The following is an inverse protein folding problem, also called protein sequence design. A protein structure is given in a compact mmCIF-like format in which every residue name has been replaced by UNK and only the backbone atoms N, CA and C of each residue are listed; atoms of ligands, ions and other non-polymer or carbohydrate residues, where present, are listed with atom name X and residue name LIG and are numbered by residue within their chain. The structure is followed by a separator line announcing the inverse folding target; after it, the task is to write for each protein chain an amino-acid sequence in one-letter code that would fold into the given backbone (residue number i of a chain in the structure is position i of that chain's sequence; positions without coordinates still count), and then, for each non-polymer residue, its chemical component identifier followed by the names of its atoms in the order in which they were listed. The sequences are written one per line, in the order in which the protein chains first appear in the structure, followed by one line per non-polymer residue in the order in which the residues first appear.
data_IF_053173972351
#
_entry.id   IF_053173972351
#
_cell.length_a   1.000
_cell.length_b   1.000
_cell.length_c   1.000
_cell.angle_alpha   90.00
_cell.angle_beta   90.00
_cell.angle_gamma   90.00
#
_symmetry.space_group_name_H-M   'P 1'
#
loop_
_entity.id
_entity.type
_entity.pdbx_description
1 polymer ?
#
# COMPACT_ATOMS: atom_id res chain seq x y z
N UNK A 1 -3.37 2.64 3.59
CA UNK A 1 -4.37 2.42 4.59
C UNK A 1 -4.59 0.45 4.31
N UNK A 2 -5.22 0.03 2.71
CA UNK A 2 -5.78 -1.10 2.59
C UNK A 2 -4.92 -2.40 3.08
N UNK A 3 -3.40 -2.35 2.77
CA UNK A 3 -2.64 -3.10 3.27
C UNK A 3 -2.80 -2.98 4.60
N UNK A 4 -2.45 -2.60 5.81
CA UNK A 4 -2.95 -2.17 7.11
C UNK A 4 -4.39 -3.13 7.80
N UNK A 5 -5.26 -3.16 6.96
CA UNK A 5 -6.73 -3.91 6.63
C UNK A 5 -6.48 -5.26 6.34
N UNK A 6 -5.63 -5.38 5.36
CA UNK A 6 -5.50 -6.90 4.42
C UNK A 6 -4.70 -7.78 5.94
N UNK A 7 -3.14 -7.18 6.86
CA UNK A 7 -2.84 -7.54 7.61
C UNK A 7 -3.08 -7.50 8.50
N UNK A 8 -4.64 -6.79 8.99
CA UNK A 8 -5.46 -7.31 10.54
C UNK A 8 -6.18 -8.61 9.99
N UNK A 9 -7.25 -8.01 8.71
CA UNK A 9 -8.14 -9.42 8.28
C UNK A 9 -6.89 -10.74 8.53
N UNK A 10 -6.12 -10.88 7.68
CA UNK A 10 -4.89 -12.27 8.10
C UNK A 10 -4.47 -12.49 9.66
N UNK A 11 -4.34 -12.00 10.01
CA UNK A 11 -3.79 -12.02 11.45
C UNK A 11 -4.77 -12.83 12.37
N UNK A 12 -6.11 -12.21 12.19
CA UNK A 12 -7.70 -12.89 12.56
C UNK A 12 -7.50 -14.15 12.06
N UNK A 13 -6.77 -15.13 11.30
CA UNK A 13 -6.82 -16.24 11.07
C UNK A 13 -8.63 -16.56 10.12
N UNK A 14 -9.37 -15.61 9.59
CA UNK A 14 -10.31 -15.97 8.69
C UNK A 14 -10.33 -16.80 7.77
N UNK A 15 -11.11 -17.98 7.83
CA UNK A 15 -10.97 -18.99 7.15
C UNK A 15 -11.81 -18.74 5.80
N UNK A 16 -12.27 -18.15 5.36
CA UNK A 16 -12.67 -18.04 3.97
C UNK A 16 -11.03 -16.75 2.94
N UNK A 17 -9.86 -16.77 4.27
CA UNK A 17 -8.83 -16.18 3.29
C UNK A 17 -8.01 -17.36 3.33
N UNK A 18 -7.66 -17.62 1.71
CA UNK A 18 -6.08 -18.58 1.20
C UNK A 18 -5.32 -18.22 0.39
N UNK A 19 -5.16 -16.92 0.62
CA UNK A 19 -3.31 -15.86 0.51
C UNK A 19 -4.07 -14.57 0.45
N UNK A 20 -3.56 -13.50 0.25
CA UNK A 20 -3.22 -12.06 0.41
C UNK A 20 -1.84 -11.76 -0.61
N UNK A 21 -2.28 -10.48 -1.08
CA UNK A 21 -1.43 -9.73 -2.37
C UNK A 21 -1.50 -8.46 -1.31
N UNK A 22 -0.39 -7.66 -0.82
CA UNK A 22 0.51 -6.81 -0.48
C UNK A 22 0.59 -5.67 -1.62
N UNK A 23 0.07 -4.70 -1.77
CA UNK A 23 0.76 -3.67 -3.06
C UNK A 23 1.48 -2.78 -2.42
N UNK A 24 2.29 -1.96 -2.25
CA UNK A 24 2.99 -0.80 -1.87
C UNK A 24 2.56 -0.50 -0.37
N UNK A 25 2.57 -1.37 0.06
CA UNK A 25 2.34 -1.14 1.44
C UNK A 25 3.70 -1.64 2.54
N UNK A 26 2.85 -1.69 4.13
CA UNK A 26 4.03 -1.99 4.91
C UNK A 26 3.45 -2.10 6.34
N UNK A 27 4.02 -2.85 7.38
CA UNK A 27 3.05 -3.21 8.92
C UNK A 27 3.03 -2.03 9.64
N UNK A 28 4.03 -0.79 9.21
CA UNK A 28 3.59 0.64 9.70
C UNK A 28 3.69 1.85 9.09
N UNK A 29 3.02 2.68 9.10
CA UNK A 29 3.01 3.63 8.04
C UNK A 29 3.39 4.98 8.49
N UNK A 30 4.82 5.52 8.36
CA UNK A 30 4.86 6.72 8.71
C UNK A 30 4.10 7.83 8.26
N UNK A 31 2.94 8.54 8.86
CA UNK A 31 2.88 9.52 9.08
C UNK A 31 3.14 10.62 9.75
N UNK A 32 3.20 11.80 9.00
CA UNK A 32 3.94 13.01 9.72
C UNK A 32 2.77 13.89 10.23
N UNK A 33 2.88 14.66 11.58
CA UNK A 33 2.18 15.83 11.84
C UNK A 33 2.22 16.36 10.78
N UNK A 34 3.06 16.80 9.54
CA UNK A 34 2.82 18.03 8.63
C UNK A 34 1.43 17.58 8.00
N UNK A 35 0.74 16.38 7.77
CA UNK A 35 0.32 15.82 6.73
C UNK A 35 -1.02 16.11 7.69
N UNK A 36 -0.97 15.39 8.52
CA UNK A 36 -2.27 15.57 9.16
C UNK A 36 -2.87 17.06 9.83
N UNK A 37 -1.88 17.73 10.25
CA UNK A 37 -2.06 19.19 9.93
C UNK A 37 -2.32 20.07 8.97
N UNK A 38 -2.04 19.42 8.02
CA UNK A 38 -2.32 20.10 6.84
C UNK A 38 -3.56 19.81 5.81
N UNK A 39 -4.12 18.06 6.25
CA UNK A 39 -5.59 18.27 5.83
C UNK A 39 -6.66 18.72 6.56
N UNK A 40 -6.53 19.06 7.74
CA UNK A 40 -7.55 19.92 8.58
C UNK A 40 -7.20 21.67 7.99
N UNK A 41 -5.93 22.15 7.94
CA UNK A 41 -5.96 23.91 7.67
C UNK A 41 -6.00 23.81 6.26
N UNK A 42 -5.19 23.40 5.42
CA UNK A 42 -5.24 23.38 3.88
C UNK A 42 -5.08 21.87 3.12
N UNK A 43 -6.55 21.72 2.93
CA UNK A 43 -6.54 20.34 2.61
C UNK A 43 -6.52 20.22 0.97
N UNK A 44 -6.77 21.14 0.31
CA UNK A 44 -6.61 21.06 -1.13
C UNK A 44 -4.76 20.73 -1.78
N UNK A 45 -4.07 21.45 -1.00
CA UNK A 45 -2.73 21.60 -1.38
C UNK A 45 -1.90 20.69 -0.78
N UNK A 46 -2.48 19.41 0.31
CA UNK A 46 -2.31 18.83 1.03
C UNK A 46 -2.36 17.21 0.49
N UNK A 47 -3.54 17.35 -0.37
CA UNK A 47 -3.85 16.97 -1.25
C UNK A 47 -3.21 16.75 -2.45
N UNK A 48 -2.42 18.01 -3.11
CA UNK A 48 -1.68 17.89 -3.85
C UNK A 48 0.00 17.64 -3.60
N UNK A 49 0.67 17.66 -2.41
CA UNK A 49 1.75 17.40 -1.67
C UNK A 49 1.32 15.82 -1.92
N UNK A 50 0.47 15.16 -1.36
CA UNK A 50 0.16 13.38 -1.25
C UNK A 50 0.40 13.01 -2.59
N UNK A 51 -0.61 13.76 -3.46
CA UNK A 51 -0.16 13.13 -5.02
C UNK A 51 1.05 13.10 -5.87
N UNK A 52 1.66 14.31 -5.72
CA UNK A 52 2.51 14.71 -5.84
C UNK A 52 3.70 13.54 -5.65
N UNK A 53 3.71 12.71 -4.18
CA UNK A 53 4.92 11.31 -3.70
C UNK A 53 4.24 10.38 -4.09
N UNK A 54 2.79 10.46 -4.60
CA UNK A 54 2.90 8.81 -5.03
C UNK A 54 2.81 8.33 -6.07
N UNK A 55 3.43 9.19 -7.38
CA UNK A 55 3.09 8.62 -8.25
C UNK A 55 5.02 8.80 -8.95
N UNK A 56 5.32 7.47 -10.08
CA UNK A 56 6.80 8.10 -10.37
C UNK A 56 6.79 9.17 -11.24
N UNK A 57 7.30 9.91 -11.57
CA UNK A 57 7.50 10.99 -12.60
C UNK A 57 7.10 10.95 -14.22
N UNK A 58 7.35 9.60 -14.23
CA UNK A 58 7.15 9.20 -15.91
C UNK A 58 5.68 8.60 -15.67
N UNK A 59 4.70 8.67 -14.76
CA UNK A 59 3.95 8.66 -14.67
C UNK A 59 2.84 9.25 -15.91
N UNK A 60 1.67 8.76 -16.50
CA UNK A 60 1.00 8.97 -17.65
C UNK A 60 0.16 10.29 -16.73
N UNK A 61 -0.04 11.42 -17.33
CA UNK A 61 -0.73 12.48 -15.92
C UNK A 61 -2.14 12.02 -15.63
N UNK A 62 -2.81 11.19 -16.47
CA UNK A 62 -4.13 10.80 -16.62
C UNK A 62 -4.27 10.62 -14.96
N UNK A 63 -3.62 9.85 -14.82
CA UNK A 63 -3.86 9.12 -13.27
C UNK A 63 -3.81 10.18 -12.14
N UNK A 64 -2.29 10.79 -12.03
CA UNK A 64 -2.57 11.96 -10.85
C UNK A 64 -3.58 12.87 -10.88
N UNK A 65 -4.40 13.27 -12.24
CA UNK A 65 -5.34 13.92 -11.79
C UNK A 65 -6.62 13.18 -11.31
N UNK A 66 -6.55 12.21 -11.35
CA UNK A 66 -7.82 11.08 -11.19
C UNK A 66 -8.13 10.89 -9.91
N UNK A 67 -6.34 10.66 -8.91
CA UNK A 67 -6.61 10.63 -7.44
C UNK A 67 -6.51 11.60 -6.90
N UNK A 68 -6.42 12.82 -7.74
CA UNK A 68 -6.62 14.15 -6.89
C UNK A 68 -8.27 14.58 -6.91
N UNK A 69 -8.68 14.43 -8.06
CA UNK A 69 -10.17 14.25 -8.03
C UNK A 69 -11.11 13.28 -6.80
N UNK A 70 -10.38 11.94 -7.14
CA UNK A 70 -10.87 11.08 -5.80
C UNK A 70 -10.93 11.85 -4.43
N UNK A 71 -9.66 11.85 -4.01
CA UNK A 71 -9.38 12.25 -2.80
C UNK A 71 -9.57 13.69 -2.78
N UNK A 72 -10.22 14.31 -3.40
CA UNK A 72 -10.91 16.17 -3.05
C UNK A 72 -12.62 15.80 -2.51
N UNK A 73 -12.86 14.88 -3.92
CA UNK A 73 -14.31 14.31 -3.31
C UNK A 73 -14.61 13.71 -2.04
N UNK A 74 -13.39 12.68 -1.64
CA UNK A 74 -13.59 12.14 0.02
C UNK A 74 -13.70 13.07 0.65
N UNK A 75 -12.95 14.40 0.59
CA UNK A 75 -13.48 15.50 1.52
C UNK A 75 -12.39 15.11 3.08
N UNK A 76 -11.96 16.25 3.76
CA UNK A 76 -10.99 16.65 4.60
C UNK A 76 -11.32 15.71 5.64
N UNK A 77 -12.47 15.53 6.49
CA UNK A 77 -13.15 14.88 7.33
C UNK A 77 -12.79 13.53 7.24
N UNK A 78 -12.39 12.73 6.62
CA UNK A 78 -12.83 11.23 5.89
C UNK A 78 -10.94 10.47 5.75
N UNK A 79 -10.82 11.85 4.84
CA UNK A 79 -9.06 11.74 4.70
C UNK A 79 -8.56 11.59 5.67
N UNK A 80 -8.65 13.31 6.56
CA UNK A 80 -8.08 12.91 7.98
C UNK A 80 -7.83 11.97 8.75
N UNK A 81 -9.28 11.26 8.72
CA UNK A 81 -9.53 9.85 10.19
C UNK A 81 -8.76 8.79 9.55
N UNK A 82 -8.64 8.70 8.06
CA UNK A 82 -7.95 7.56 7.56
C UNK A 82 -6.31 7.59 8.04
N UNK A 83 -5.65 9.22 7.38
CA UNK A 83 -4.25 9.43 7.73
C UNK A 83 -4.34 9.48 9.02
N UNK A 84 -4.90 9.56 9.82
CA UNK A 84 -4.92 9.50 11.60
C UNK A 84 -5.22 7.55 11.99
N UNK A 85 -5.51 7.26 11.51
CA UNK A 85 -5.92 5.48 11.90
C UNK A 85 -4.90 4.74 10.89
N UNK A 86 -3.98 5.19 10.08
CA UNK A 86 -2.73 4.81 9.52
C UNK A 86 -1.28 5.04 10.51
N UNK A 87 -1.50 6.35 11.01
CA UNK A 87 -0.63 6.63 12.10
C UNK A 87 -0.64 5.83 13.54
N UNK A 88 -1.58 5.86 13.94
CA UNK A 88 -1.64 4.93 14.73
C UNK A 88 -1.22 3.39 15.23
N UNK A 89 -1.59 2.74 13.88
CA UNK A 89 -1.68 1.45 13.61
C UNK A 89 0.26 1.07 13.30
N UNK A 90 0.44 -0.21 13.89
CA UNK A 90 1.30 -0.85 14.24
C UNK A 90 1.19 -2.19 14.47
N UNK A 91 1.59 -3.12 12.85
CA UNK A 91 1.13 -4.09 12.94
C UNK A 91 2.47 -5.15 12.91
N UNK A 92 3.66 -4.57 13.15
CA UNK A 92 5.13 -5.26 13.10
C UNK A 92 5.09 -6.39 14.64
N UNK A 93 5.03 -6.14 15.56
CA UNK A 93 4.74 -6.98 16.66
C UNK A 93 4.04 -8.44 16.24
N UNK A 94 2.84 -8.34 15.33
CA UNK A 94 2.09 -9.43 15.36
C UNK A 94 1.96 -10.07 14.09
N UNK A 95 3.18 -10.04 12.88
CA UNK A 95 3.78 -10.26 11.66
C UNK A 95 4.14 -11.66 11.90
N UNK A 96 4.38 -12.17 12.87
CA UNK A 96 4.82 -13.70 13.10
C UNK A 96 3.36 -14.78 13.63
N UNK A 97 2.46 -13.72 13.58
CA UNK A 97 1.12 -14.87 13.67
C UNK A 97 0.55 -14.89 12.28
N UNK A 98 0.48 -13.98 11.12
CA UNK A 98 0.19 -14.65 9.91
C UNK A 98 0.74 -15.67 8.85
N UNK A 99 0.09 -16.83 8.88
CA UNK A 99 0.80 -17.71 8.17
C UNK A 99 0.23 -17.92 7.15
N UNK A 100 -0.69 -16.98 6.58
CA UNK A 100 -1.61 -16.96 5.23
C UNK A 100 -0.37 -16.13 4.24
N UNK A 101 -0.48 -17.30 3.22
CA UNK A 101 0.62 -17.10 1.94
C UNK A 101 -0.01 -15.83 1.30
N UNK A 102 1.68 -14.53 1.80
CA UNK A 102 1.21 -13.60 0.73
C UNK A 102 2.36 -12.93 -0.20
N UNK A 103 1.75 -12.63 -1.20
CA UNK A 103 2.46 -12.01 -2.32
C UNK A 103 2.58 -10.41 -1.37
N UNK A 104 4.00 -9.62 -1.21
CA UNK A 104 4.75 -8.22 -1.53
C UNK A 104 4.72 -8.30 -2.96
N UNK A 105 4.01 -7.35 -3.36
CA UNK A 105 4.34 -6.21 -4.70
C UNK A 105 5.25 -5.00 -4.06
N UNK A 106 6.15 -4.83 -4.03
CA UNK A 106 7.02 -3.61 -4.09
C UNK A 106 7.41 -2.52 -4.89
N UNK A 107 7.03 -1.97 -4.71
CA UNK A 107 7.61 -0.92 -5.60
C UNK A 107 8.72 0.27 -5.25
N UNK A 108 9.67 0.17 -6.41
CA UNK A 108 11.25 1.17 -6.51
C UNK A 108 10.77 2.29 -6.39
N UNK A 109 10.37 3.19 -7.13
CA UNK A 109 9.60 4.28 -6.72
C UNK A 109 8.95 5.04 -6.16
N UNK A 110 8.23 4.19 -5.13
CA UNK A 110 7.22 4.63 -4.18
C UNK A 110 7.93 5.53 -2.87
N UNK A 111 7.69 6.74 -2.71
CA UNK A 111 8.05 7.70 -2.01
C UNK A 111 6.81 8.22 -0.48
N UNK A 112 5.91 7.16 -0.98
CA UNK A 112 5.00 7.44 -0.04
C UNK A 112 5.16 6.14 1.41
N UNK A 113 5.59 4.80 0.80
CA UNK A 113 6.11 3.48 1.72
C UNK A 113 7.36 3.19 0.99
N UNK A 114 8.05 3.41 1.62
CA UNK A 114 9.76 3.20 0.62
C UNK A 114 9.52 1.86 0.68
N UNK A 115 10.64 1.59 -0.47
CA UNK A 115 10.78 0.24 -1.39
C UNK A 115 11.45 -0.67 0.05
N UNK A 116 12.16 -0.38 0.80
CA UNK A 116 13.01 -0.78 1.87
C UNK A 116 12.34 -1.40 2.77
N UNK A 117 10.53 -0.71 3.25
CA UNK A 117 9.42 -1.13 4.27
C UNK A 117 8.84 -2.34 3.81
N UNK A 118 8.74 -1.57 2.52
CA UNK A 118 7.56 -3.19 1.69
C UNK A 118 8.74 -4.40 1.45
N UNK A 119 9.88 -4.33 1.57
CA UNK A 119 10.20 -5.43 1.39
C UNK A 119 10.94 -6.31 2.71
N UNK A 120 10.77 -5.27 4.00
CA UNK A 120 11.04 -5.75 5.87
C UNK A 120 9.63 -6.43 5.65
N UNK A 121 8.31 -5.87 4.93
CA UNK A 121 7.39 -6.53 5.31
C UNK A 121 7.25 -8.28 5.33
N UNK A 122 7.55 -8.45 3.90
CA UNK A 122 8.12 -9.66 3.14
C UNK A 122 8.46 -10.37 4.01
N UNK A 123 10.02 -9.85 4.30
CA UNK A 123 11.00 -10.93 4.93
C UNK A 123 10.54 -10.70 6.85
N UNK A 124 9.61 -10.20 6.98
CA UNK A 124 9.36 -10.52 8.08
C UNK A 124 7.72 -11.29 8.47
N UNK A 125 7.61 -11.69 7.25
CA UNK A 125 6.35 -12.82 6.90
C UNK A 125 6.90 -14.08 7.64
N UNK A 126 6.10 -15.23 7.55
CA UNK A 126 6.43 -16.42 7.87
C UNK A 126 6.47 -17.17 6.21
N UNK A 127 5.31 -16.36 5.83
CA UNK A 127 5.14 -17.14 4.16
C UNK A 127 4.95 -16.18 3.38
N UNK A 128 5.66 -15.87 2.78
CA UNK A 128 5.77 -14.75 1.83
C UNK A 128 6.39 -14.59 1.17
N UNK A 129 6.43 -14.10 -0.53
CA UNK A 129 7.18 -13.69 -1.71
C UNK A 129 7.62 -12.56 -1.87
N UNK A 130 8.40 -11.65 -1.92
CA UNK A 130 8.19 -10.61 -2.92
C UNK A 130 8.76 -10.41 -3.76
N UNK A 131 7.86 -9.12 -4.72
CA UNK A 131 8.38 -8.82 -5.89
C UNK A 131 8.40 -7.41 -6.24
N UNK A 132 9.67 -7.26 -6.73
CA UNK A 132 9.80 -5.46 -7.01
C UNK A 132 9.54 -5.03 -8.22
N UNK A 133 8.74 -4.21 -8.34
CA UNK A 133 8.33 -3.37 -9.65
C UNK A 133 9.07 -2.29 -10.05
N UNK A 134 9.83 -2.17 -10.91
CA UNK A 134 10.67 -0.84 -11.02
C UNK A 134 9.77 0.30 -11.65
N UNK A 135 9.91 1.46 -11.92
CA UNK A 135 9.69 2.88 -12.67
C UNK A 135 8.01 2.82 -11.92
N UNK A 136 7.34 2.16 -10.75
CA UNK A 136 6.57 2.79 -10.42
C UNK A 136 6.46 3.22 -9.00
N UNK A 137 5.57 4.33 -8.51
CA UNK A 137 5.31 4.74 -7.52
C UNK A 137 4.75 3.85 -6.37
N UNK A 138 3.28 4.68 -5.59
CA UNK A 138 2.52 4.35 -5.11
C UNK A 138 1.45 3.47 -5.29
N UNK A 139 1.47 3.54 -6.67
CA UNK A 139 0.03 3.03 -7.44
C UNK A 139 0.71 1.97 -8.22
N UNK A 140 1.67 0.84 -8.53
CA UNK A 140 1.93 -0.08 -9.42
C UNK A 140 1.17 -0.37 -10.11
N UNK A 141 -0.17 -1.05 -9.73
CA UNK A 141 -1.18 -1.43 -10.28
C UNK A 141 -1.55 -0.60 -11.47
N UNK A 142 -1.63 0.76 -11.67
CA UNK A 142 -1.60 1.66 -12.15
C UNK A 142 -0.91 2.05 -13.46
N UNK A 143 0.71 1.87 -12.76
CA UNK A 143 1.71 2.53 -13.32
C UNK A 143 2.30 1.55 -14.40
N UNK A 144 2.40 0.32 -13.71
CA UNK A 144 2.61 -0.75 -14.60
C UNK A 144 2.17 -2.31 -14.48
N UNK A 145 0.88 -2.16 -14.78
CA UNK A 145 -0.53 -2.70 -14.52
C UNK A 145 0.03 -4.53 -15.21
N UNK A 146 0.61 -4.42 -16.15
CA UNK A 146 1.10 -5.64 -16.81
C UNK A 146 2.06 -6.73 -15.90
N UNK A 147 3.13 -6.17 -15.06
CA UNK A 147 3.92 -6.60 -14.17
C UNK A 147 3.28 -6.84 -12.93
N UNK A 148 2.03 -6.14 -12.69
CA UNK A 148 1.43 -6.45 -11.34
C UNK A 148 0.48 -7.82 -11.47
N UNK A 149 -0.23 -7.64 -12.42
CA UNK A 149 -0.62 -8.54 -13.13
C UNK A 149 0.11 -9.96 -13.04
N UNK A 150 1.28 -10.17 -13.87
CA UNK A 150 1.90 -10.86 -14.39
C UNK A 150 2.42 -11.85 -13.26
N UNK A 151 2.79 -10.99 -11.44
CA UNK A 151 2.88 -11.18 -10.38
C UNK A 151 1.79 -11.68 -9.43
N UNK A 152 0.66 -11.38 -9.73
CA UNK A 152 -0.52 -11.78 -9.06
C UNK A 152 -0.93 -13.38 -9.91
N UNK A 153 -0.58 -13.28 -10.86
CA UNK A 153 -1.10 -14.81 -12.14
C UNK A 153 0.23 -15.77 -11.26
N UNK A 154 1.25 -15.30 -11.74
CA UNK A 154 2.35 -16.77 -10.90
C UNK A 154 1.94 -17.15 -9.79
N UNK A 155 1.51 -16.04 -8.99
CA UNK A 155 1.37 -16.34 -7.36
C UNK A 155 0.24 -17.30 -7.05
N UNK A 156 -1.03 -17.03 -7.84
CA UNK A 156 -2.15 -17.86 -7.83
C UNK A 156 -1.79 -19.12 -8.07
N UNK A 157 -1.27 -19.30 -9.66
CA UNK A 157 -1.18 -20.35 -9.82
C UNK A 157 -0.23 -21.51 -9.26
N UNK A 158 0.60 -20.82 -7.92
CA UNK A 158 1.41 -21.88 -7.72
C UNK A 158 0.53 -22.29 -6.31
N UNK A 159 -0.55 -21.37 -6.03
CA UNK A 159 -1.13 -21.67 -4.64
C UNK A 159 -2.55 -22.57 -5.24
N UNK A 160 -3.07 -22.46 -6.97
CA UNK A 160 -3.49 -23.62 -7.34
C UNK A 160 -2.91 -25.19 -7.86
N UNK A 161 -1.43 -25.44 -7.38
CA UNK A 161 -0.62 -26.18 -7.28
C UNK A 161 -0.54 -27.62 -6.27
N UNK A 162 -0.49 -26.53 -5.00
CA UNK A 162 -0.59 -27.04 -3.77
C UNK A 162 -1.94 -28.03 -3.27
#
# INVERSE_FOLDING_TARGET
MGGLIALELARRANPRLIAQVMVASSARLAVTDQILDGLKSDFPATVDFIIKYSFDRDSAPFFPAKAREYSIATGPDTTHADFTACAAADLRPHLGEITLPTLVIASEGDHMVPVKHQKALADALANAECETIAGAGHYPQLERTRAVETAICRFTDRLAAT
#
